data_IF_453841685640
#
_entry.id   IF_453841685640
#
_cell.length_a   1.000
_cell.length_b   1.000
_cell.length_c   1.000
_cell.angle_alpha   90.00
_cell.angle_beta   90.00
_cell.angle_gamma   90.00
#
_symmetry.space_group_name_H-M   'P 1'
#
loop_
_entity.id
_entity.type
_entity.pdbx_description
1 polymer ?
#
# COMPACT_ATOMS: atom_id res chain seq x y z
N UNK A 1 -18.26 12.68 5.84
CA UNK A 1 -18.87 12.91 4.83
C UNK A 1 -18.16 11.87 3.49
N UNK A 2 -18.76 11.15 2.61
CA UNK A 2 -18.92 10.50 1.53
C UNK A 2 -17.68 11.32 0.79
N UNK A 3 -16.35 10.97 -0.21
CA UNK A 3 -15.96 12.05 -0.77
C UNK A 3 -16.50 11.72 -1.73
N UNK A 4 -16.82 13.43 -2.43
CA UNK A 4 -17.69 13.77 -3.27
C UNK A 4 -17.04 13.00 -4.47
N UNK A 5 -17.97 12.65 -5.15
CA UNK A 5 -18.10 11.98 -6.61
C UNK A 5 -17.71 10.08 -6.71
N UNK A 6 -17.12 10.05 -5.25
CA UNK A 6 -16.69 8.21 -5.08
C UNK A 6 -17.65 7.76 -5.40
N UNK A 7 -17.46 6.66 -6.21
CA UNK A 7 -19.04 4.82 -6.50
C UNK A 7 -19.61 4.98 -5.01
N UNK A 8 -20.73 4.60 -4.88
CA UNK A 8 -21.43 4.12 -3.71
C UNK A 8 -20.79 2.38 -3.27
N UNK A 9 -20.22 2.89 -2.24
CA UNK A 9 -19.80 1.61 -1.32
C UNK A 9 -17.79 1.10 -1.84
N UNK A 10 -17.56 1.90 -2.40
CA UNK A 10 -16.10 1.73 -2.80
C UNK A 10 -15.31 2.73 -1.43
N UNK A 11 -15.43 3.73 -1.14
CA UNK A 11 -14.79 3.89 0.36
C UNK A 11 -14.84 3.45 1.59
N UNK A 12 -15.23 1.78 1.33
CA UNK A 12 -15.41 0.92 2.58
C UNK A 12 -14.49 -0.30 2.31
N UNK A 13 -14.07 -1.29 3.34
CA UNK A 13 -13.72 -2.12 3.12
C UNK A 13 -14.24 -3.17 2.18
N UNK A 14 -13.47 -3.68 1.27
CA UNK A 14 -13.85 -4.51 0.27
C UNK A 14 -13.04 -6.17 0.19
N UNK A 15 -14.14 -7.00 0.31
CA UNK A 15 -13.37 -8.59 0.11
C UNK A 15 -14.46 -9.56 -0.48
N UNK A 16 -13.76 -10.71 -1.27
CA UNK A 16 -14.32 -11.52 -2.18
C UNK A 16 -13.96 -12.83 -1.93
N UNK A 17 -15.16 -13.69 -1.72
CA UNK A 17 -13.87 -15.31 -1.27
C UNK A 17 -13.52 -15.82 -2.91
N UNK A 18 -12.44 -16.47 -3.03
CA UNK A 18 -12.04 -17.03 -4.20
C UNK A 18 -12.64 -18.10 -4.33
N UNK A 19 -12.50 -18.85 -5.80
CA UNK A 19 -12.88 -19.91 -6.27
C UNK A 19 -12.29 -20.82 -6.65
N UNK A 20 -12.32 -22.19 -7.11
CA UNK A 20 -11.41 -23.19 -7.30
C UNK A 20 -10.20 -23.58 -7.23
N UNK A 21 -9.41 -23.85 -7.65
CA UNK A 21 -7.84 -24.36 -7.06
C UNK A 21 -7.27 -22.63 -6.51
N UNK A 22 -7.38 -21.70 -6.60
CA UNK A 22 -7.06 -20.43 -6.10
C UNK A 22 -7.15 -19.82 -4.79
N UNK A 23 -8.70 -20.80 -4.37
CA UNK A 23 -9.19 -19.93 -3.16
C UNK A 23 -8.59 -19.91 -2.23
N UNK A 24 -7.85 -20.70 -2.25
CA UNK A 24 -6.91 -21.35 -0.64
C UNK A 24 -5.98 -20.09 -0.73
N UNK A 25 -5.49 -19.35 -1.83
CA UNK A 25 -4.72 -17.92 -1.55
C UNK A 25 -4.79 -17.15 -1.24
N UNK A 26 -4.45 -16.23 -0.61
CA UNK A 26 -5.32 -14.99 0.29
C UNK A 26 -4.19 -14.02 -0.33
N UNK A 27 -5.19 -12.94 -0.66
CA UNK A 27 -4.32 -11.28 -1.06
C UNK A 27 -4.88 -10.38 -0.50
N UNK A 28 -3.75 -9.37 0.29
CA UNK A 28 -4.17 -7.97 1.08
C UNK A 28 -3.56 -7.23 0.11
N UNK A 29 -4.56 -6.70 -0.10
CA UNK A 29 -3.89 -4.98 -0.80
C UNK A 29 -4.44 -4.07 0.13
N UNK A 30 -3.33 -2.72 0.26
CA UNK A 30 -3.35 -2.31 1.06
C UNK A 30 -2.89 -0.82 0.58
N UNK A 31 -3.93 -0.10 0.68
CA UNK A 31 -4.01 1.61 -0.18
C UNK A 31 -2.95 2.67 0.28
N UNK A 32 -2.77 3.58 -0.23
CA UNK A 32 -1.50 4.47 0.10
C UNK A 32 -2.19 5.76 1.42
N UNK A 33 -1.55 6.60 2.02
CA UNK A 33 -1.71 7.58 2.26
C UNK A 33 -2.74 8.62 2.23
N UNK A 34 -3.86 9.05 2.70
CA UNK A 34 -5.03 10.11 1.76
C UNK A 34 -5.61 9.41 1.03
N UNK A 35 -5.09 8.42 0.63
CA UNK A 35 -5.90 7.68 -0.85
C UNK A 35 -7.54 6.67 0.00
N UNK A 36 -7.86 5.79 -0.50
CA UNK A 36 -8.46 4.46 0.19
C UNK A 36 -8.96 3.77 -0.99
N UNK A 37 -10.16 2.36 -0.21
CA UNK A 37 -9.28 1.06 -1.35
C UNK A 37 -9.88 1.03 -3.20
N UNK A 38 -10.72 2.23 -3.40
CA UNK A 38 -10.76 2.82 -4.62
C UNK A 38 -9.70 2.36 -5.50
N UNK A 39 -8.16 3.26 -5.29
CA UNK A 39 -6.67 2.72 -5.54
C UNK A 39 -6.23 1.42 -5.55
N UNK A 40 -6.74 0.19 -5.28
CA UNK A 40 -6.13 -0.73 -5.18
C UNK A 40 -7.53 -1.89 -5.67
N UNK A 41 -8.54 -1.75 -5.56
CA UNK A 41 -9.67 -2.57 -5.94
C UNK A 41 -9.88 -2.84 -6.87
N UNK A 42 -9.52 -2.39 -8.21
CA UNK A 42 -9.88 -2.68 -9.73
C UNK A 42 -7.88 -4.11 -9.28
N UNK A 43 -7.64 -3.84 -9.31
CA UNK A 43 -6.67 -4.88 -8.80
C UNK A 43 -6.75 -6.33 -8.12
N UNK A 44 -7.69 -6.10 -7.34
CA UNK A 44 -8.06 -6.88 -6.39
C UNK A 44 -9.14 -7.65 -7.14
N UNK A 45 -9.94 -6.95 -7.66
CA UNK A 45 -11.03 -7.62 -8.86
C UNK A 45 -10.21 -8.24 -10.24
N UNK A 46 -9.16 -8.04 -10.33
CA UNK A 46 -8.56 -8.82 -11.14
C UNK A 46 -8.05 -9.87 -11.11
N UNK A 47 -7.65 -9.73 -9.78
CA UNK A 47 -7.21 -11.19 -8.83
C UNK A 47 -8.16 -12.19 -8.34
N UNK A 48 -9.32 -11.70 -8.05
CA UNK A 48 -10.72 -12.52 -7.44
C UNK A 48 -10.98 -13.18 -8.99
N UNK A 49 -10.69 -12.34 -10.14
CA UNK A 49 -11.41 -13.19 -11.28
C UNK A 49 -10.17 -14.41 -12.02
N UNK A 50 -9.01 -14.06 -11.56
CA UNK A 50 -8.17 -15.58 -11.27
C UNK A 50 -8.52 -16.54 -10.06
N UNK A 51 -9.87 -16.33 -9.16
CA UNK A 51 -9.65 -17.20 -8.12
C UNK A 51 -9.24 -17.28 -6.74
N UNK A 52 -8.73 -16.02 -6.77
CA UNK A 52 -8.08 -15.70 -5.30
C UNK A 52 -8.68 -15.02 -4.10
N UNK A 53 -8.86 -15.30 -3.37
CA UNK A 53 -9.31 -15.03 -2.04
C UNK A 53 -9.08 -13.31 -1.65
N UNK A 54 -9.42 -12.33 -1.75
CA UNK A 54 -9.07 -10.87 -2.01
C UNK A 54 -9.82 -10.25 -0.87
N UNK A 55 -8.70 -8.96 -0.44
CA UNK A 55 -9.33 -8.54 0.87
C UNK A 55 -8.46 -7.17 0.95
N UNK A 56 -9.17 -6.03 0.48
CA UNK A 56 -8.78 -4.25 0.30
C UNK A 56 -8.94 -3.51 1.37
N UNK A 57 -8.73 -3.96 2.60
CA UNK A 57 -9.46 -3.02 3.63
C UNK A 57 -9.35 -0.87 3.66
N UNK A 58 -10.13 -0.58 4.21
CA UNK A 58 -10.28 0.92 4.63
C UNK A 58 -9.50 1.28 6.01
N UNK A 59 -7.90 2.09 5.89
CA UNK A 59 -7.64 1.97 6.53
C UNK A 59 -7.87 3.19 7.92
N UNK A 60 -7.49 3.02 9.13
CA UNK A 60 -8.01 3.76 9.90
C UNK A 60 -7.61 5.13 9.61
N UNK A 61 -8.79 6.11 9.91
CA UNK A 61 -8.42 7.78 9.66
C UNK A 61 -8.65 7.97 7.96
N UNK A 62 -8.59 6.82 7.22
CA UNK A 62 -9.21 6.85 5.67
C UNK A 62 -10.69 7.16 5.12
N UNK A 63 -10.94 7.79 4.48
CA UNK A 63 -12.29 7.34 3.54
C UNK A 63 -13.75 8.28 4.51
N UNK A 64 -13.07 9.30 5.09
CA UNK A 64 -14.01 10.07 6.06
C UNK A 64 -13.46 11.76 5.72
N UNK A 65 -12.56 12.13 6.85
CA UNK A 65 -12.11 13.70 6.92
C UNK A 65 -10.74 13.34 7.20
N UNK A 66 -9.71 14.48 6.38
CA UNK A 66 -8.67 14.75 6.55
C UNK A 66 -8.38 15.05 8.11
N UNK A 67 -8.86 15.26 8.86
CA UNK A 67 -9.32 15.30 10.39
C UNK A 67 -8.88 14.08 11.48
N UNK A 68 -9.89 13.27 10.82
CA UNK A 68 -9.80 12.07 11.37
C UNK A 68 -8.39 11.08 11.05
N UNK A 69 -7.62 11.46 10.04
CA UNK A 69 -6.46 10.91 10.02
C UNK A 69 -5.56 11.56 11.00
N UNK A 70 -5.84 12.73 11.12
CA UNK A 70 -4.68 13.77 12.04
C UNK A 70 -5.31 13.06 13.51
N UNK A 71 -6.32 12.15 13.63
CA UNK A 71 -6.53 11.44 15.07
C UNK A 71 -5.69 10.42 15.44
N UNK A 72 -5.50 9.53 14.01
CA UNK A 72 -4.71 8.29 14.17
C UNK A 72 -3.43 8.15 14.58
N UNK A 73 -3.43 7.16 15.39
CA UNK A 73 -1.78 6.33 15.87
C UNK A 73 -1.13 5.67 14.82
N UNK A 74 0.11 5.91 14.47
CA UNK A 74 0.97 5.10 13.60
C UNK A 74 -0.08 3.17 13.79
N UNK A 75 0.13 2.86 15.09
CA UNK A 75 0.14 1.32 15.44
C UNK A 75 -1.21 0.84 14.52
N UNK A 76 -2.40 2.00 14.12
CA UNK A 76 -3.68 1.48 14.25
C UNK A 76 -3.53 0.46 12.12
N UNK A 77 -2.38 1.10 11.83
CA UNK A 77 -2.75 0.61 10.32
C UNK A 77 -2.45 -0.21 10.29
N UNK A 78 -0.93 -1.08 10.82
CA UNK A 78 -0.18 -2.36 10.47
C UNK A 78 -1.37 -3.62 11.85
N UNK A 79 -2.03 -2.63 13.10
CA UNK A 79 -2.59 -3.06 12.89
C UNK A 79 -4.42 -3.91 12.51
N UNK A 80 -4.92 -3.49 12.04
CA UNK A 80 -5.60 -3.47 10.51
C UNK A 80 -5.17 -3.79 9.73
N UNK A 81 -4.33 -4.12 8.96
CA UNK A 81 -3.68 -4.73 8.32
C UNK A 81 -3.68 -6.74 8.88
N UNK A 82 -2.87 -6.65 10.24
CA UNK A 82 -3.13 -8.01 11.18
C UNK A 82 -4.24 -8.33 10.95
N UNK A 83 -5.28 -7.83 11.72
CA UNK A 83 -6.28 -7.93 11.69
C UNK A 83 -6.73 -8.56 10.34
N UNK A 84 -6.67 -8.21 8.85
CA UNK A 84 -7.36 -8.85 8.09
C UNK A 84 -6.30 -10.30 7.77
N UNK A 85 -5.44 -9.94 7.98
CA UNK A 85 -4.09 -11.32 7.62
C UNK A 85 -5.27 -12.06 8.61
N UNK A 86 -5.41 -11.88 9.49
CA UNK A 86 -5.94 -13.44 10.41
C UNK A 86 -6.96 -13.69 9.99
N UNK A 87 -7.80 -12.82 9.48
CA UNK A 87 -9.29 -13.18 8.84
C UNK A 87 -8.95 -13.85 7.54
N UNK A 88 -7.85 -14.02 6.79
CA UNK A 88 -7.25 -14.21 5.37
C UNK A 88 -7.11 -15.89 5.94
N UNK A 89 -5.98 -16.08 7.06
CA UNK A 89 -5.51 -17.20 7.89
C UNK A 89 -6.98 -18.33 8.01
N UNK A 90 -7.90 -18.20 8.19
CA UNK A 90 -9.50 -18.87 8.69
C UNK A 90 -9.64 -20.02 7.21
N UNK A 91 -9.03 -18.86 5.96
CA UNK A 91 -9.96 -19.53 4.76
C UNK A 91 -8.58 -20.13 3.70
N UNK A 92 -7.68 -19.61 4.30
CA UNK A 92 -6.35 -19.46 3.21
C UNK A 92 -5.17 -20.11 3.69
N UNK A 93 -4.41 -20.81 3.41
CA UNK A 93 -3.23 -21.39 3.83
C UNK A 93 -1.62 -20.62 3.25
N UNK A 94 -2.06 -19.91 1.51
CA UNK A 94 -0.68 -19.16 1.34
C UNK A 94 -1.41 -17.35 1.40
N UNK A 95 -0.43 -16.39 1.70
CA UNK A 95 -0.95 -15.51 1.94
C UNK A 95 0.01 -14.51 1.12
N UNK A 96 0.03 -13.45 0.31
CA UNK A 96 0.10 -12.68 -0.29
C UNK A 96 -0.23 -11.37 0.47
N UNK A 97 0.93 -9.87 0.67
CA UNK A 97 0.65 -8.76 1.19
C UNK A 97 0.86 -7.89 -0.17
N UNK A 98 0.14 -7.11 -0.80
CA UNK A 98 0.34 -5.99 -1.68
C UNK A 98 0.36 -4.60 -0.79
N UNK A 99 1.12 -3.69 -1.06
CA UNK A 99 0.64 -2.14 -0.86
C UNK A 99 1.66 -1.28 -2.12
N UNK A 100 0.59 -0.06 -2.11
CA UNK A 100 0.91 1.22 -2.71
C UNK A 100 1.21 2.15 -1.93
N UNK A 101 2.41 2.84 -2.01
CA UNK A 101 2.62 3.94 -0.96
C UNK A 101 3.08 3.58 0.20
N UNK A 102 2.40 4.51 1.08
CA UNK A 102 2.31 4.17 2.55
C UNK A 102 1.67 2.89 2.42
N UNK A 103 0.63 2.40 1.85
CA UNK A 103 0.22 0.61 2.29
C UNK A 103 1.65 0.04 2.09
N UNK A 104 2.67 0.10 1.13
CA UNK A 104 3.93 -0.70 0.62
C UNK A 104 4.43 -0.89 1.93
N UNK A 105 4.56 0.72 2.63
CA UNK A 105 5.37 0.89 4.07
C UNK A 105 4.87 -0.04 4.97
N UNK A 106 3.46 0.23 5.03
CA UNK A 106 2.90 -0.77 5.99
C UNK A 106 3.29 -2.05 5.73
N UNK A 107 2.36 -2.46 5.08
CA UNK A 107 2.78 -3.93 5.13
C UNK A 107 4.34 -4.58 4.75
N UNK A 108 5.07 -3.51 4.56
CA UNK A 108 6.84 -4.15 5.12
C UNK A 108 6.61 -3.83 6.67
N UNK A 109 6.10 -3.42 7.28
CA UNK A 109 5.99 -3.34 8.81
C UNK A 109 5.40 -4.75 9.22
N UNK A 110 4.27 -4.80 8.71
CA UNK A 110 3.53 -5.94 9.20
C UNK A 110 4.90 -7.36 9.09
N UNK A 111 5.27 -7.91 7.97
CA UNK A 111 6.35 -8.47 7.43
C UNK A 111 7.97 -8.36 8.14
N UNK A 112 8.32 -7.07 9.05
CA UNK A 112 9.06 -7.05 10.31
C UNK A 112 9.28 -8.02 11.27
N UNK A 113 7.55 -8.44 11.73
CA UNK A 113 7.07 -9.65 12.64
C UNK A 113 6.24 -10.49 12.60
N UNK A 114 5.67 -10.42 11.34
CA UNK A 114 4.76 -12.09 10.30
C UNK A 114 5.19 -12.30 9.02
N UNK A 115 6.54 -12.55 9.41
CA UNK A 115 7.12 -12.83 7.93
C UNK A 115 6.79 -14.66 7.66
N UNK A 116 7.16 -15.36 8.95
CA UNK A 116 6.89 -16.68 8.49
C UNK A 116 5.06 -16.90 7.81
N UNK A 117 4.38 -16.09 7.81
CA UNK A 117 3.10 -16.10 7.65
C UNK A 117 2.26 -15.42 6.68
N UNK A 118 3.74 -14.99 5.46
CA UNK A 118 3.33 -14.28 4.62
C UNK A 118 4.42 -15.12 3.65
N UNK A 119 3.80 -15.63 2.32
CA UNK A 119 4.36 -16.03 0.96
C UNK A 119 5.00 -14.97 0.08
N UNK A 120 4.65 -13.95 0.20
CA UNK A 120 5.34 -12.93 -0.96
C UNK A 120 5.08 -11.62 -0.67
N UNK A 121 5.71 -10.46 -1.18
CA UNK A 121 5.56 -9.20 -0.83
C UNK A 121 5.51 -8.62 -2.26
N UNK A 122 4.47 -7.50 -2.62
CA UNK A 122 4.16 -7.39 -3.77
C UNK A 122 3.85 -5.21 -3.48
N UNK A 123 5.21 -4.34 -4.06
CA UNK A 123 5.22 -3.43 -3.39
C UNK A 123 4.79 -2.15 -4.84
N UNK A 124 4.02 -0.72 -4.60
CA UNK A 124 3.70 0.15 -6.18
C UNK A 124 4.65 1.25 -5.00
N UNK A 125 5.11 2.09 -5.98
CA UNK A 125 5.95 3.04 -5.25
C UNK A 125 6.18 3.15 -3.97
N UNK A 126 6.70 2.01 -3.35
CA UNK A 126 6.58 2.51 -1.45
C UNK A 126 7.18 2.90 -0.99
N UNK A 127 6.74 3.79 -0.04
CA UNK A 127 7.23 5.40 0.93
C UNK A 127 7.62 4.12 2.52
N UNK A 128 9.07 4.86 2.50
CA UNK A 128 9.97 4.34 3.75
C UNK A 128 10.79 5.89 3.92
N UNK A 129 10.55 6.57 3.30
CA UNK A 129 11.14 7.91 4.10
C UNK A 129 11.09 8.98 3.04
N UNK A 130 11.20 10.34 3.95
CA UNK A 130 10.70 11.45 3.19
C UNK A 130 12.09 12.28 2.95
N UNK A 131 12.68 12.78 2.08
CA UNK A 131 13.46 13.17 1.45
C UNK A 131 13.79 14.42 2.50
N UNK A 132 14.74 14.87 3.07
CA UNK A 132 15.13 16.54 4.05
C UNK A 132 13.69 16.44 4.74
N UNK A 133 12.87 15.68 5.24
CA UNK A 133 11.85 15.44 6.13
C UNK A 133 12.52 14.21 8.03
N UNK A 134 12.42 14.53 8.94
CA UNK A 134 12.85 13.46 9.65
C UNK A 134 11.70 13.93 10.27
N UNK A 135 11.61 12.73 11.20
CA UNK A 135 10.44 12.86 12.04
C UNK A 135 10.17 14.14 13.27
N UNK A 136 11.21 14.41 13.45
CA UNK A 136 10.93 15.03 14.43
C UNK A 136 10.96 16.69 13.97
N UNK A 137 11.39 17.00 12.81
CA UNK A 137 11.00 17.95 11.89
C UNK A 137 9.43 17.86 11.90
N UNK A 138 8.62 16.73 11.28
CA UNK A 138 7.53 16.41 10.82
C UNK A 138 6.64 16.71 12.37
N UNK A 139 7.50 16.19 13.76
CA UNK A 139 6.92 16.72 14.38
C UNK A 139 6.50 18.04 14.99
N UNK A 140 7.42 18.77 14.64
CA UNK A 140 7.23 20.11 15.19
C UNK A 140 6.70 20.85 14.06
N UNK A 141 6.52 20.45 12.86
CA UNK A 141 5.37 21.46 11.77
C UNK A 141 3.96 20.99 12.00
N UNK A 142 3.74 19.40 12.21
CA UNK A 142 2.41 18.93 12.81
C UNK A 142 1.90 19.62 14.05
N UNK A 143 2.12 20.64 14.70
CA UNK A 143 2.12 21.56 16.33
C UNK A 143 1.47 22.96 15.67
N UNK A 144 2.10 23.14 14.38
CA UNK A 144 1.59 24.32 14.20
C UNK A 144 1.12 24.49 13.05
N UNK A 145 1.00 23.30 12.32
CA UNK A 145 0.04 23.19 10.66
C UNK A 145 -0.66 22.24 10.89
N UNK A 146 -2.50 22.27 10.74
CA UNK A 146 -2.85 20.96 11.25
C UNK A 146 -3.04 20.08 9.68
N UNK A 147 -3.25 21.18 8.69
CA UNK A 147 -3.61 20.36 7.10
C UNK A 147 -2.49 21.52 5.94
N UNK A 148 -2.11 21.11 5.26
CA UNK A 148 -1.69 21.37 3.90
C UNK A 148 -2.10 20.86 2.62
N UNK A 149 -2.12 21.86 1.29
CA UNK A 149 -2.70 21.20 0.09
C UNK A 149 -2.10 20.05 -0.16
N UNK A 150 -3.00 19.14 -0.42
CA UNK A 150 -2.00 18.00 -1.50
C UNK A 150 -1.40 17.87 -2.16
N UNK A 151 -0.54 16.83 -2.43
CA UNK A 151 0.00 17.19 -4.33
C UNK A 151 -0.94 16.99 -5.19
N UNK A 152 -2.21 15.88 -5.31
CA UNK A 152 -3.45 16.08 -5.57
C UNK A 152 -3.33 14.42 -6.30
N UNK A 153 -4.15 14.73 -7.21
CA UNK A 153 -4.09 13.18 -7.97
C UNK A 153 -2.80 12.54 -8.82
N UNK A 154 -1.84 12.45 -8.55
CA UNK A 154 -0.88 11.73 -9.46
C UNK A 154 -0.75 10.84 -9.89
N UNK A 155 -1.84 10.53 -11.31
CA UNK A 155 -1.91 9.89 -11.99
C UNK A 155 -1.75 10.53 -13.58
N UNK A 156 -0.91 9.80 -14.51
CA UNK A 156 -0.94 10.56 -15.65
C UNK A 156 -2.00 10.15 -16.79
N UNK A 157 -2.84 9.54 -16.43
CA UNK A 157 -3.89 9.02 -17.39
C UNK A 157 -5.17 9.99 -17.25
N UNK A 158 -5.45 10.80 -17.96
CA UNK A 158 -6.73 11.76 -18.38
C UNK A 158 -8.05 11.05 -17.67
N UNK A 159 -8.04 11.51 -16.67
CA UNK A 159 -10.34 11.80 -16.21
C UNK A 159 -10.15 10.29 -15.17
N UNK A 160 -8.76 10.36 -14.67
CA UNK A 160 -8.57 8.77 -13.84
C UNK A 160 -8.85 9.80 -12.26
N UNK A 161 -9.57 9.78 -11.52
CA UNK A 161 -9.04 10.15 -9.90
C UNK A 161 -8.60 9.08 -8.89
N UNK A 162 -7.78 9.29 -7.77
CA UNK A 162 -7.82 8.60 -6.87
C UNK A 162 -8.53 9.24 -6.12
N UNK A 163 -9.52 8.53 -5.65
CA UNK A 163 -10.67 9.20 -4.55
C UNK A 163 -9.92 9.24 -3.09
N UNK A 164 -9.23 10.40 -2.93
CA UNK A 164 -8.70 10.52 -1.86
C UNK A 164 -8.76 12.18 -0.98
N UNK A 165 -8.44 12.45 0.07
CA UNK A 165 -8.56 13.46 0.46
C UNK A 165 -7.80 14.86 -0.31
N UNK A 166 -7.95 15.86 -0.43
CA UNK A 166 -7.61 17.10 -1.05
C UNK A 166 -6.65 18.19 -0.01
N UNK A 167 -6.62 17.51 0.55
CA UNK A 167 -5.53 17.92 2.22
C UNK A 167 -4.78 16.93 2.17
N UNK A 168 -3.88 17.23 2.90
CA UNK A 168 -2.97 16.29 3.59
C UNK A 168 -2.80 16.69 5.22
N UNK A 169 -3.11 15.80 5.70
CA UNK A 169 -3.13 16.02 7.48
C UNK A 169 -1.92 15.56 8.00
N UNK A 170 -1.15 16.63 8.08
CA UNK A 170 0.19 16.95 9.10
C UNK A 170 0.61 16.16 10.25
N UNK A 171 0.09 15.81 10.82
CA UNK A 171 -0.50 14.94 12.14
C UNK A 171 -0.09 13.48 11.77
N UNK A 172 -1.14 12.92 11.53
CA UNK A 172 -0.67 11.90 9.60
C UNK A 172 0.41 11.88 9.55
N UNK A 173 0.82 13.01 8.41
CA UNK A 173 2.27 12.67 7.73
C UNK A 173 3.46 12.36 9.10
N UNK A 174 3.52 13.24 10.23
CA UNK A 174 3.98 12.91 11.53
C UNK A 174 4.13 11.32 11.76
N UNK A 175 2.98 10.81 11.95
CA UNK A 175 2.77 9.65 12.55
C UNK A 175 3.01 8.49 11.53
N UNK A 176 2.55 8.46 10.55
CA UNK A 176 3.67 7.66 8.91
C UNK A 176 4.44 7.79 9.22
N UNK A 177 5.76 8.81 9.08
CA UNK A 177 7.05 8.60 9.42
C UNK A 177 7.62 7.86 10.44
N UNK A 178 6.67 8.09 11.52
CA UNK A 178 7.27 7.12 13.23
C UNK A 178 7.14 5.72 12.25
N UNK A 179 6.38 5.44 12.07
CA UNK A 179 6.06 3.76 11.15
C UNK A 179 6.66 3.91 10.19
N UNK A 180 7.08 4.16 9.53
CA UNK A 180 8.36 3.70 8.40
C UNK A 180 10.03 3.85 9.43
N UNK A 181 10.10 4.89 9.67
CA UNK A 181 11.39 4.62 10.39
C UNK A 181 11.74 3.25 11.31
N UNK A 182 10.29 3.47 11.83
CA UNK A 182 10.14 1.53 12.62
C UNK A 182 10.49 0.68 11.89
N UNK A 183 9.90 0.46 10.89
CA UNK A 183 9.87 -0.46 9.52
C UNK A 183 11.36 -0.09 9.08
N UNK A 184 11.78 0.77 8.90
CA UNK A 184 13.08 0.97 8.19
C UNK A 184 13.92 0.28 8.72
N UNK A 185 14.06 0.24 9.78
CA UNK A 185 15.41 -0.49 11.07
C UNK A 185 15.19 -1.58 10.99
N UNK A 186 13.95 -2.09 10.71
CA UNK A 186 13.79 -3.88 10.49
C UNK A 186 13.66 -4.67 9.42
N UNK A 187 13.93 -3.88 8.22
CA UNK A 187 13.74 -4.32 7.10
C UNK A 187 14.78 -5.42 6.93
N UNK A 188 15.56 -5.45 7.87
CA UNK A 188 16.70 -6.84 7.33
C UNK A 188 15.77 -8.33 7.74
N UNK A 189 14.71 -7.79 8.93
CA UNK A 189 13.98 -9.00 9.00
C UNK A 189 12.98 -9.58 8.07
N UNK A 190 12.70 -8.84 7.20
CA UNK A 190 11.65 -9.38 5.87
C UNK A 190 12.60 -10.12 4.85
N UNK A 191 12.50 -11.29 5.09
CA UNK A 191 13.28 -12.70 4.25
C UNK A 191 12.49 -12.89 3.10
N UNK A 192 11.22 -12.99 2.80
CA UNK A 192 9.88 -13.34 2.04
C UNK A 192 10.30 -12.79 0.66
N UNK A 193 10.57 -13.44 -0.99
CA UNK A 193 10.57 -12.70 -1.80
C UNK A 193 9.54 -11.34 -2.22
N UNK A 194 10.09 -10.74 -2.71
CA UNK A 194 9.46 -9.39 -2.67
C UNK A 194 9.55 -9.01 -4.65
N UNK A 195 8.58 -8.41 -5.37
CA UNK A 195 8.29 -7.71 -6.44
C UNK A 195 8.15 -6.35 -6.02
N UNK A 196 8.67 -5.47 -6.64
CA UNK A 196 8.50 -4.12 -6.27
C UNK A 196 8.63 -3.05 -7.99
N UNK A 197 7.60 -2.95 -7.89
CA UNK A 197 7.13 -1.29 -8.84
C UNK A 197 7.39 -0.56 -8.81
N UNK A 198 8.46 0.34 -9.55
CA UNK A 198 8.79 2.16 -9.44
C UNK A 198 8.42 2.76 -11.05
N UNK A 199 7.77 3.66 -10.16
CA UNK A 199 7.52 4.80 -11.42
C UNK A 199 8.65 5.66 -11.93
N UNK A 200 9.29 5.37 -13.05
CA UNK A 200 9.94 6.68 -13.29
C UNK A 200 9.78 7.89 -12.89
N UNK A 201 8.58 8.67 -13.20
CA UNK A 201 8.07 9.72 -13.51
C UNK A 201 6.72 9.73 -12.03
N UNK A 202 7.73 9.70 -11.06
CA UNK A 202 6.71 9.60 -9.76
C UNK A 202 7.28 11.38 -9.09
N UNK A 203 6.25 11.92 -8.94
CA UNK A 203 6.32 13.35 -8.08
C UNK A 203 6.06 13.38 -6.67
N UNK A 204 5.62 12.49 -6.19
CA UNK A 204 5.23 11.85 -5.19
C UNK A 204 6.95 11.54 -4.43
N UNK A 205 7.10 10.19 -4.16
CA UNK A 205 8.55 9.81 -3.50
C UNK A 205 9.37 9.67 -4.89
N UNK A 206 10.46 10.13 -4.07
CA UNK A 206 11.88 9.89 -4.90
C UNK A 206 12.11 8.59 -4.99
N UNK A 207 12.92 7.68 -5.77
CA UNK A 207 13.30 6.53 -6.39
C UNK A 207 13.67 6.14 -4.82
N UNK A 208 14.78 6.84 -4.58
CA UNK A 208 15.78 6.44 -3.54
C UNK A 208 14.43 5.47 -1.78
N UNK A 209 13.22 5.66 -2.03
CA UNK A 209 12.62 5.26 -1.59
C UNK A 209 12.47 3.47 -1.88
N UNK A 210 12.75 3.27 -3.15
CA UNK A 210 13.11 1.72 -3.86
C UNK A 210 14.14 1.44 -3.55
N UNK A 211 15.44 2.13 -3.67
CA UNK A 211 16.84 2.26 -3.66
C UNK A 211 17.12 1.22 -1.86
N UNK A 212 16.50 2.00 -1.22
CA UNK A 212 16.72 1.99 0.44
C UNK A 212 15.91 0.17 0.65
N UNK A 213 15.17 0.14 0.11
CA UNK A 213 14.19 -1.30 0.54
C UNK A 213 15.03 -1.85 -0.42
N UNK A 214 15.58 -1.65 -1.38
CA UNK A 214 15.91 -3.15 -2.31
C UNK A 214 17.30 -3.52 -1.82
N UNK A 215 17.99 -2.09 -1.10
CA UNK A 215 19.34 -2.20 -0.17
C UNK A 215 18.94 -3.22 1.08
N UNK A 216 18.48 -2.67 2.37
CA UNK A 216 18.31 -2.98 3.35
C UNK A 216 17.34 -4.05 3.90
N UNK A 217 16.66 -5.19 2.63
CA UNK A 217 15.42 -5.57 2.62
C UNK A 217 16.43 -6.83 2.89
N UNK A 218 15.88 -8.02 3.71
CA UNK A 218 16.54 -9.66 3.65
C UNK A 218 16.39 -10.39 3.34
N UNK A 219 15.42 -10.06 2.52
CA UNK A 219 15.24 -10.89 0.80
C UNK A 219 15.85 -11.16 0.64
N UNK A 220 16.34 -12.59 -0.11
CA UNK A 220 17.65 -12.99 -1.46
C UNK A 220 16.94 -12.88 -2.50
N UNK A 221 15.60 -12.91 -2.69
CA UNK A 221 14.50 -12.86 -3.96
C UNK A 221 13.86 -11.54 -4.05
N UNK A 222 14.73 -10.63 -4.74
CA UNK A 222 13.77 -9.40 -5.24
C UNK A 222 13.65 -9.01 -6.39
N UNK A 223 12.75 -8.37 -7.08
CA UNK A 223 13.08 -8.01 -8.47
C UNK A 223 12.51 -6.56 -8.30
N UNK A 224 12.73 -5.62 -9.40
CA UNK A 224 12.54 -4.64 -9.28
C UNK A 224 11.87 -4.27 -10.79
N UNK A 225 10.57 -3.42 -11.19
CA UNK A 225 9.87 -3.82 -12.37
C UNK A 225 10.05 -2.19 -12.17
N UNK A 226 10.11 -1.59 -13.20
CA UNK A 226 10.28 0.18 -13.76
C UNK A 226 8.78 0.41 -14.56
N UNK A 227 8.17 1.16 -13.93
CA UNK A 227 6.74 1.63 -14.42
C UNK A 227 6.92 3.02 -15.39
N UNK A 228 6.91 3.20 -17.11
CA UNK A 228 7.52 4.09 -17.84
C UNK A 228 6.22 4.74 -17.87
N UNK A 229 5.25 4.41 -17.42
CA UNK A 229 3.80 5.41 -18.33
C UNK A 229 3.13 6.04 -17.54
N UNK A 230 3.83 5.70 -16.16
CA UNK A 230 2.76 6.12 -14.90
C UNK A 230 3.30 7.06 -14.01
N UNK A 231 2.39 8.04 -13.30
CA UNK A 231 2.85 8.51 -12.30
C UNK A 231 3.00 8.02 -10.77
N UNK A 232 2.62 8.57 -9.39
CA UNK A 232 2.54 8.00 -8.49
C UNK A 232 1.38 6.61 -8.26
N UNK A 233 0.17 6.90 -8.32
CA UNK A 233 -0.77 5.78 -8.67
C UNK A 233 -0.65 5.00 -9.49
N UNK A 234 0.35 4.25 -9.79
CA UNK A 234 0.30 3.66 -11.09
C UNK A 234 -0.74 2.24 -10.67
N UNK A 235 -1.38 2.09 -10.15
CA UNK A 235 -2.37 1.01 -9.71
C UNK A 235 -3.77 1.52 -11.03
N UNK A 236 -4.20 2.83 -10.93
CA UNK A 236 -5.03 3.40 -11.52
C UNK A 236 -4.44 3.62 -12.79
N UNK A 237 -3.36 3.99 -12.99
CA UNK A 237 -2.72 4.82 -14.35
C UNK A 237 -2.50 3.76 -15.71
N UNK A 238 -1.32 4.24 -16.94
CA UNK A 238 -1.36 3.23 -17.78
C UNK A 238 -0.64 2.33 -17.68
N UNK A 239 0.10 1.87 -17.10
CA UNK A 239 1.00 0.47 -16.50
C UNK A 239 0.07 0.24 -15.78
N UNK A 240 -1.08 0.23 -15.18
CA UNK A 240 -1.62 -1.14 -14.16
C UNK A 240 -2.09 -2.42 -14.39
N UNK A 241 -2.22 -2.62 -16.28
CA UNK A 241 -2.47 -3.84 -16.57
C UNK A 241 -0.82 -4.82 -16.67
N UNK A 242 0.12 -4.06 -16.86
CA UNK A 242 2.00 -4.34 -16.56
C UNK A 242 1.88 -5.04 -14.91
N UNK A 243 1.03 -3.87 -14.30
CA UNK A 243 1.05 -4.42 -12.79
C UNK A 243 0.63 -5.74 -12.55
N UNK A 244 -0.78 -5.77 -13.15
CA UNK A 244 -1.61 -6.78 -12.56
C UNK A 244 -0.86 -8.59 -13.12
N UNK A 245 -0.29 -8.18 -14.51
CA UNK A 245 0.04 -9.59 -14.89
C UNK A 245 1.45 -9.93 -14.30
N UNK A 246 2.20 -8.98 -14.12
CA UNK A 246 3.45 -9.49 -13.37
C UNK A 246 3.50 -9.91 -11.96
N UNK A 247 2.01 -9.17 -10.81
CA UNK A 247 1.85 -9.61 -9.91
C UNK A 247 1.64 -11.25 -9.54
N UNK A 248 0.04 -11.22 -11.04
CA UNK A 248 -0.17 -13.17 -10.90
C UNK A 248 1.24 -13.67 -11.68
N UNK A 249 1.67 -13.41 -12.20
CA UNK A 249 2.87 -14.06 -12.04
C UNK A 249 3.83 -14.83 -11.29
N UNK A 250 3.71 -13.47 -10.50
CA UNK A 250 4.52 -14.08 -9.50
C UNK A 250 4.14 -14.27 -8.19
N UNK A 251 2.43 -14.34 -7.93
CA UNK A 251 1.47 -14.94 -7.35
C UNK A 251 2.36 -16.67 -7.71
N UNK A 252 2.30 -16.72 -9.05
CA UNK A 252 1.94 -18.77 -9.35
C UNK A 252 2.94 -19.07 -9.55
N UNK A 253 4.22 -18.27 -9.63
CA UNK A 253 5.66 -19.00 -9.52
C UNK A 253 6.49 -19.20 -7.87
N UNK A 254 5.42 -18.62 -7.32
CA UNK A 254 5.40 -19.27 -5.81
C UNK A 254 4.31 -20.10 -5.20
N UNK A 255 3.27 -20.37 -5.73
CA UNK A 255 2.32 -21.24 -5.76
C UNK A 255 2.50 -22.29 -7.05
N UNK A 256 2.59 -23.78 -6.66
CA UNK A 256 2.65 -24.68 -7.35
C UNK A 256 1.59 -25.44 -7.54
#
# INVERSE_FOLDING_TARGET
MAIEGAPVGWMQDWSAVGSGKNAHIGVLLVHGFTGAPPSMRPWGEFLHSKGYTVRVPLLPGHGSTPEDLNEVKWQEWPAKVIHELNELKKTCDTIFLIGLSMGGGTVLNVATTNNEEIKGLILVNPWIHLKGVTVEVSFLVSRFRKMRASVGNDIKRPGITEWGYDATPMRGVYQALKMLRITRKNLAAVTVPVQLFHSVEDHTLPVSNTEIILAEIGSKDKTRIELVNSYHVATLDYDQELIFQNSLTFIEGLTP
#
